data_IF_708521630256
#
_entry.id   IF_708521630256
#
_cell.length_a   1.000
_cell.length_b   1.000
_cell.length_c   1.000
_cell.angle_alpha   90.00
_cell.angle_beta   90.00
_cell.angle_gamma   90.00
#
_symmetry.space_group_name_H-M   'P 1'
#
loop_
_entity.id
_entity.type
_entity.pdbx_description
1 polymer ?
#
# COMPACT_ATOMS: atom_id res chain seq x y z
N UNK A 1 15.56 -11.57 -13.99
CA UNK A 1 15.66 -11.20 -12.83
C UNK A 1 14.49 -10.10 -12.63
N UNK A 2 14.15 -9.46 -13.06
CA UNK A 2 13.10 -8.32 -12.97
C UNK A 2 11.39 -9.37 -13.04
N UNK A 3 11.46 -10.32 -13.02
CA UNK A 3 10.46 -11.58 -13.13
C UNK A 3 10.19 -11.19 -11.43
N UNK A 4 11.27 -12.28 -10.74
CA UNK A 4 11.98 -12.65 -9.63
C UNK A 4 11.20 -11.13 -8.70
N UNK A 5 12.30 -9.96 -9.39
CA UNK A 5 11.73 -9.02 -8.37
C UNK A 5 10.16 -8.96 -8.25
N UNK A 6 9.06 -8.42 -9.81
CA UNK A 6 8.27 -7.90 -9.53
C UNK A 6 7.43 -9.40 -8.83
N UNK A 7 7.62 -10.38 -8.86
CA UNK A 7 6.81 -11.40 -8.11
C UNK A 7 7.03 -10.90 -6.80
N UNK A 8 8.13 -11.01 -6.41
CA UNK A 8 8.43 -10.67 -4.97
C UNK A 8 7.79 -9.55 -4.26
N UNK A 9 7.86 -7.85 -5.38
CA UNK A 9 7.00 -6.79 -4.65
C UNK A 9 5.78 -7.53 -4.92
N UNK A 10 5.24 -7.69 -5.92
CA UNK A 10 3.54 -8.36 -5.69
C UNK A 10 3.07 -9.09 -4.21
N UNK A 11 4.27 -10.31 -3.92
CA UNK A 11 3.89 -10.97 -2.85
C UNK A 11 4.47 -9.78 -1.65
N UNK A 12 5.25 -8.46 -1.43
CA UNK A 12 5.26 -7.85 -0.27
C UNK A 12 4.03 -6.55 -0.09
N UNK A 13 3.46 -6.50 -0.84
CA UNK A 13 1.95 -5.71 -1.68
C UNK A 13 0.57 -6.72 -0.47
N UNK A 14 1.01 -8.28 -1.33
CA UNK A 14 -0.09 -8.64 -0.59
C UNK A 14 -0.10 -8.47 0.40
N UNK A 15 1.56 -8.88 1.15
CA UNK A 15 1.75 -9.28 2.74
C UNK A 15 1.19 -7.68 3.47
N UNK A 16 1.88 -6.78 2.79
CA UNK A 16 1.00 -5.37 3.31
C UNK A 16 -0.77 -5.52 3.74
N UNK A 17 -0.87 -5.62 2.31
CA UNK A 17 -2.65 -5.78 2.35
C UNK A 17 -2.92 -6.33 3.25
N UNK A 18 -2.67 -7.79 3.68
CA UNK A 18 -3.41 -9.23 4.87
C UNK A 18 -3.41 -8.12 5.76
N UNK A 19 -2.69 -7.53 6.35
CA UNK A 19 -2.45 -6.86 7.52
C UNK A 19 -3.88 -6.06 8.11
N UNK A 20 -3.69 -5.56 6.95
CA UNK A 20 -4.83 -4.50 6.98
C UNK A 20 -6.60 -5.47 6.67
N UNK A 21 -6.59 -6.49 5.63
CA UNK A 21 -7.71 -7.28 5.67
C UNK A 21 -7.92 -8.38 6.22
N UNK A 22 -7.20 -8.68 7.29
CA UNK A 22 -7.25 -9.84 7.61
C UNK A 22 -7.61 -9.60 9.47
N UNK A 23 -6.42 -8.24 9.50
CA UNK A 23 -6.35 -7.97 11.43
C UNK A 23 -6.56 -6.50 10.96
N UNK A 24 -7.43 -5.67 10.83
CA UNK A 24 -7.62 -3.92 10.44
C UNK A 24 -7.50 -3.57 11.99
N UNK A 25 -7.50 -4.24 12.91
CA UNK A 25 -7.47 -3.34 14.39
C UNK A 25 -6.36 -3.36 14.62
N UNK A 26 -5.02 -3.94 14.43
CA UNK A 26 -3.32 -3.89 14.33
C UNK A 26 -3.19 -2.79 13.42
N UNK A 27 -3.71 -2.75 12.07
CA UNK A 27 -3.53 -1.71 10.99
C UNK A 27 -3.90 -0.53 11.41
N UNK A 28 -4.83 -0.41 12.49
CA UNK A 28 -5.41 0.88 12.54
C UNK A 28 -4.68 1.26 13.75
N UNK A 29 -4.25 0.61 14.85
CA UNK A 29 -3.82 0.61 15.60
C UNK A 29 -2.33 1.20 15.40
N UNK A 30 -1.47 0.83 13.92
CA UNK A 30 -0.01 0.95 13.55
C UNK A 30 -0.13 2.68 13.09
N UNK A 31 -1.17 3.14 12.79
CA UNK A 31 -1.61 4.21 12.03
C UNK A 31 -2.06 5.06 12.99
N UNK A 32 -1.76 4.82 14.41
CA UNK A 32 -3.09 5.83 15.59
C UNK A 32 -4.11 5.98 15.00
N UNK A 33 -5.02 5.30 14.45
CA UNK A 33 -6.53 5.04 14.39
C UNK A 33 -7.48 4.85 15.26
N UNK A 34 -8.28 5.71 15.33
CA UNK A 34 -9.48 5.06 16.30
C UNK A 34 -10.65 4.80 15.91
N UNK A 35 -11.39 3.92 15.92
CA UNK A 35 -12.63 3.79 14.67
C UNK A 35 -13.73 4.57 15.60
N UNK A 36 -14.40 5.54 15.41
CA UNK A 36 -15.36 5.94 16.41
C UNK A 36 -16.62 5.56 16.22
N UNK A 37 -17.88 5.63 16.00
CA UNK A 37 -19.02 5.48 16.20
C UNK A 37 -19.71 4.32 15.48
N UNK A 38 -18.79 4.14 14.79
CA UNK A 38 -19.12 2.38 14.09
C UNK A 38 -18.32 1.42 13.31
N UNK A 39 -18.39 0.16 13.21
CA UNK A 39 -17.08 -0.92 12.98
C UNK A 39 -16.96 0.06 11.30
N UNK A 40 -17.43 0.99 11.03
CA UNK A 40 -17.13 1.42 9.46
C UNK A 40 -15.60 1.43 9.04
N UNK A 41 -15.03 2.35 9.88
CA UNK A 41 -13.73 2.69 9.88
C UNK A 41 -12.90 0.97 9.69
N UNK A 42 -13.68 -0.04 10.58
CA UNK A 42 -12.62 -1.06 10.42
C UNK A 42 -13.29 -2.04 9.12
N UNK A 43 -14.32 -1.62 8.89
CA UNK A 43 -14.67 -2.18 6.97
C UNK A 43 -13.60 -1.35 6.30
N UNK A 44 -13.48 0.18 6.02
CA UNK A 44 -12.87 0.35 5.20
C UNK A 44 -10.97 0.03 5.36
N UNK A 45 -10.69 0.01 7.03
CA UNK A 45 -9.46 -0.86 6.80
C UNK A 45 -9.18 -2.21 6.05
N UNK A 46 -10.40 -3.05 5.80
CA UNK A 46 -10.28 -4.80 4.69
C UNK A 46 -10.86 -4.30 3.73
N UNK A 47 -11.23 -2.65 3.00
CA UNK A 47 -11.36 -3.05 1.67
C UNK A 47 -10.47 -1.89 1.41
N UNK A 48 -10.04 -0.61 1.89
CA UNK A 48 -9.34 0.05 1.35
C UNK A 48 -7.96 -0.19 1.57
N UNK A 49 -7.28 -0.16 2.64
CA UNK A 49 -6.30 -0.40 2.83
C UNK A 49 -5.69 -2.29 2.99
N UNK A 50 -6.75 -3.09 3.35
CA UNK A 50 -6.24 -4.45 2.54
C UNK A 50 -6.70 -5.26 1.53
N UNK A 51 -7.85 -4.90 0.98
CA UNK A 51 -8.50 -6.26 0.32
C UNK A 51 -8.45 -5.62 -1.19
N UNK A 52 -8.04 -4.25 -1.27
CA UNK A 52 -7.30 -3.71 -2.68
C UNK A 52 -6.42 -4.02 -3.00
N UNK A 53 -4.86 -3.53 -1.73
CA UNK A 53 -3.71 -4.01 -2.43
C UNK A 53 -3.28 -5.66 -2.41
N UNK A 54 -4.35 -6.68 -1.16
CA UNK A 54 -4.31 -8.32 -1.55
C UNK A 54 -4.54 -8.32 -3.27
N UNK A 55 -5.93 -7.82 -3.51
CA UNK A 55 -6.10 -8.10 -4.62
C UNK A 55 -5.62 -7.78 -5.99
N UNK A 56 -5.14 -6.57 -5.92
CA UNK A 56 -4.05 -6.26 -6.67
C UNK A 56 -3.16 -6.61 -7.56
N UNK A 57 -2.48 -7.18 -5.90
CA UNK A 57 -1.39 -8.19 -5.91
C UNK A 57 -1.44 -9.25 -7.09
N UNK A 58 -2.33 -10.12 -6.04
CA UNK A 58 -2.91 -11.14 -6.91
C UNK A 58 -3.39 -10.90 -8.42
N UNK A 59 -3.79 -9.87 -8.71
CA UNK A 59 -4.25 -9.31 -10.20
C UNK A 59 -2.95 -9.50 -10.93
N UNK A 60 -2.30 -9.08 -10.72
CA UNK A 60 -1.03 -8.35 -11.55
C UNK A 60 0.14 -9.33 -11.67
N UNK A 61 0.15 -10.94 -10.84
CA UNK A 61 0.69 -12.09 -10.92
C UNK A 61 -0.02 -12.87 -11.62
N UNK A 62 -1.33 -12.37 -11.95
CA UNK A 62 -1.91 -13.27 -12.75
C UNK A 62 -2.15 -12.96 -14.28
N UNK A 63 -2.79 -11.83 -14.44
CA UNK A 63 -2.45 -11.21 -15.79
C UNK A 63 -0.92 -11.25 -16.24
N UNK A 64 0.06 -11.06 -15.12
CA UNK A 64 1.25 -10.84 -15.89
C UNK A 64 2.00 -10.07 -16.96
N UNK A 65 1.75 -9.02 -17.18
CA UNK A 65 2.24 -7.94 -17.97
C UNK A 65 2.50 -6.99 -17.29
N UNK A 66 3.31 -6.48 -17.67
CA UNK A 66 4.09 -4.90 -17.40
C UNK A 66 3.40 -3.79 -16.69
N UNK A 67 2.17 -3.79 -17.55
CA UNK A 67 1.55 -2.59 -17.34
C UNK A 67 0.52 -3.13 -16.39
N UNK A 68 0.12 -4.33 -15.92
CA UNK A 68 -0.20 -4.29 -14.42
C UNK A 68 -0.07 -4.39 -12.96
N UNK A 69 1.34 -4.29 -13.50
CA UNK A 69 2.69 -4.23 -12.63
C UNK A 69 3.08 -2.27 -12.13
N UNK A 70 2.72 -1.58 -13.47
CA UNK A 70 2.79 -0.55 -13.48
C UNK A 70 1.73 0.26 -12.92
N UNK A 71 0.17 -0.37 -12.52
CA UNK A 71 -0.89 -0.22 -12.14
C UNK A 71 -0.90 0.01 -10.37
N UNK A 72 0.09 -0.92 -10.22
CA UNK A 72 0.65 -1.15 -8.52
C UNK A 72 1.36 0.31 -8.31
N UNK A 73 2.27 -0.06 -9.05
CA UNK A 73 3.60 1.39 -9.02
C UNK A 73 2.65 2.21 -8.77
N UNK A 74 1.96 3.20 -9.90
CA UNK A 74 0.74 4.21 -9.43
C UNK A 74 -0.03 4.34 -8.44
N UNK A 75 -0.52 3.20 -7.44
CA UNK A 75 -1.10 3.38 -6.51
C UNK A 75 -0.15 3.47 -5.06
N UNK A 76 0.83 3.29 -5.14
CA UNK A 76 1.91 3.40 -4.00
C UNK A 76 2.47 5.03 -4.58
N UNK A 77 2.80 5.41 -5.79
CA UNK A 77 2.84 6.84 -5.94
C UNK A 77 1.93 7.86 -5.53
N UNK A 78 0.63 7.15 -5.17
CA UNK A 78 -0.47 7.91 -5.17
C UNK A 78 -0.54 8.04 -3.27
N UNK A 79 -0.16 7.10 -3.01
CA UNK A 79 0.18 7.25 -1.86
C UNK A 79 0.90 7.88 -0.90
N UNK A 80 2.47 7.77 -1.73
CA UNK A 80 3.47 8.71 -1.58
C UNK A 80 3.02 10.35 -1.34
N UNK A 81 2.29 10.71 -2.92
CA UNK A 81 1.94 12.02 -2.69
C UNK A 81 1.13 12.47 -1.72
N UNK A 82 0.30 11.52 -0.99
CA UNK A 82 -0.52 11.47 -0.09
C UNK A 82 -0.38 12.09 1.11
N UNK A 83 1.20 11.21 1.76
CA UNK A 83 1.74 11.43 2.73
C UNK A 83 2.41 12.68 2.99
N UNK A 84 2.93 13.48 1.33
CA UNK A 84 3.72 14.60 1.23
C UNK A 84 2.31 15.85 1.52
N UNK A 85 1.62 15.56 0.84
CA UNK A 85 0.01 16.51 1.13
C UNK A 85 -0.05 16.16 2.89
N UNK A 86 0.07 15.09 3.45
CA UNK A 86 -0.39 15.23 4.66
C UNK A 86 1.17 15.82 5.46
N UNK A 87 2.23 15.42 5.41
CA UNK A 87 3.18 16.69 5.94
C UNK A 87 3.13 17.50 5.89
N UNK A 88 2.48 18.44 4.80
CA UNK A 88 2.39 20.32 4.39
C UNK A 88 1.07 20.44 5.56
N UNK A 89 -0.19 19.64 5.69
CA UNK A 89 -1.41 20.06 6.26
C UNK A 89 -1.68 19.85 7.63
N UNK A 90 -1.31 18.86 7.45
CA UNK A 90 -1.26 17.80 8.95
C UNK A 90 -0.16 17.50 10.13
N UNK A 91 0.45 17.86 9.47
CA UNK A 91 1.87 17.37 10.61
C UNK A 91 1.76 16.33 11.80
N UNK A 92 1.47 15.09 10.50
CA UNK A 92 2.08 13.79 11.26
C UNK A 92 3.34 13.36 11.64
N UNK A 93 3.51 12.41 12.52
CA UNK A 93 4.62 12.03 13.40
C UNK A 93 5.34 12.02 12.33
N UNK A 94 6.78 12.64 12.59
CA UNK A 94 7.70 12.48 10.99
C UNK A 94 8.14 11.20 11.18
N UNK A 95 8.69 10.81 11.91
CA UNK A 95 9.48 9.13 11.62
C UNK A 95 8.62 8.34 11.57
N UNK A 96 7.13 8.43 12.00
CA UNK A 96 6.12 7.06 11.40
C UNK A 96 6.24 7.33 9.80
N UNK A 97 5.85 8.66 9.37
CA UNK A 97 5.84 8.86 7.93
C UNK A 97 6.80 8.77 7.18
N UNK A 98 7.43 8.91 7.57
CA UNK A 98 9.16 8.58 7.02
C UNK A 98 9.32 6.95 6.53
N UNK A 99 9.08 6.15 7.63
CA UNK A 99 8.84 4.61 7.31
C UNK A 99 7.91 4.24 6.35
N UNK A 100 6.34 4.31 6.79
CA UNK A 100 5.76 4.15 5.71
C UNK A 100 5.55 4.65 4.56
N UNK A 101 6.34 6.06 4.25
CA UNK A 101 6.61 6.70 2.86
C UNK A 101 7.44 5.88 2.32
N UNK A 102 8.72 6.07 2.65
CA UNK A 102 10.26 5.00 2.52
C UNK A 102 9.51 3.48 2.14
N UNK A 103 8.40 2.85 2.27
CA UNK A 103 8.25 1.70 1.71
C UNK A 103 7.99 1.36 0.55
N UNK A 104 6.42 2.75 0.87
CA UNK A 104 5.85 3.12 -0.37
C UNK A 104 6.23 3.36 -1.88
N UNK A 105 7.72 4.44 -1.68
CA UNK A 105 8.47 4.95 -2.49
C UNK A 105 9.15 3.90 -2.73
N UNK A 106 9.47 3.35 -2.66
CA UNK A 106 10.52 2.01 -2.92
C UNK A 106 9.85 0.87 -3.98
N UNK A 107 8.57 0.79 -3.51
CA UNK A 107 7.78 -0.14 -4.16
C UNK A 107 7.01 0.52 -5.82
N UNK A 108 6.90 1.59 -5.34
CA UNK A 108 6.53 2.69 -7.16
C UNK A 108 7.40 2.61 -7.53
N UNK A 109 8.96 3.15 -6.94
CA UNK A 109 9.82 3.62 -7.91
C UNK A 109 10.31 1.66 -8.59
N UNK A 110 10.10 0.79 -7.84
CA UNK A 110 10.48 0.05 -8.47
C UNK A 110 9.40 -0.26 -9.53
N UNK A 111 7.95 -0.78 -9.85
CA UNK A 111 7.07 -1.04 -10.33
C UNK A 111 7.27 -0.24 -11.31
N UNK A 112 6.98 1.11 -11.28
CA UNK A 112 6.90 2.61 -12.67
C UNK A 112 8.30 1.96 -13.52
N UNK A 113 9.51 2.13 -12.71
CA UNK A 113 10.72 1.85 -13.14
C UNK A 113 11.25 0.72 -14.32
N UNK A 114 11.00 -0.24 -13.77
CA UNK A 114 11.40 -1.88 -14.16
C UNK A 114 10.37 -2.41 -14.98
N UNK A 115 8.83 -1.44 -15.41
CA UNK A 115 7.59 -2.10 -16.28
C UNK A 115 7.36 -1.24 -17.24
N UNK A 116 8.16 0.27 -16.93
CA UNK A 116 7.76 1.32 -18.07
C UNK A 116 8.82 1.16 -18.96
#
# INVERSE_FOLDING_TARGET
MIDILNFTACMLTIGFGLFGFVAPRFTADALDLVPSRSSMGLSEMRASVGGAFVIAGIAAIWINMPLAYVMIGFTFLGAVIGRVISCIFDNPPFRKLLIFSGIEAALAAWFLFANL
#
